data_IF_942457212782
#
_entry.id   IF_942457212782
#
_cell.length_a   1.000
_cell.length_b   1.000
_cell.length_c   1.000
_cell.angle_alpha   90.00
_cell.angle_beta   90.00
_cell.angle_gamma   90.00
#
_symmetry.space_group_name_H-M   'P 1'
#
loop_
_entity.id
_entity.type
_entity.pdbx_description
1 polymer ?
#
# COMPACT_ATOMS: atom_id res chain seq x y z
N UNK A 1 18.95 -8.75 -19.36
CA UNK A 1 18.27 -10.38 -19.03
C UNK A 1 19.11 -11.37 -17.83
N UNK A 2 20.23 -10.61 -17.30
CA UNK A 2 20.64 -11.48 -16.39
C UNK A 2 19.81 -10.81 -14.99
N UNK A 3 19.53 -9.74 -14.66
CA UNK A 3 19.19 -9.42 -13.30
C UNK A 3 17.54 -9.73 -13.32
N UNK A 4 16.75 -10.39 -14.06
CA UNK A 4 15.88 -11.09 -14.20
C UNK A 4 15.64 -12.59 -13.66
N UNK A 5 16.90 -13.45 -14.16
CA UNK A 5 17.27 -14.55 -13.73
C UNK A 5 17.84 -14.57 -12.41
N UNK A 6 18.62 -13.96 -11.87
CA UNK A 6 18.60 -13.32 -10.36
C UNK A 6 18.18 -13.31 -9.62
N UNK A 7 16.80 -12.87 -9.95
CA UNK A 7 15.72 -12.93 -9.11
C UNK A 7 14.85 -13.98 -8.36
N UNK A 8 14.94 -15.20 -9.37
CA UNK A 8 13.91 -16.22 -8.98
C UNK A 8 14.80 -17.15 -7.67
N UNK A 9 16.08 -16.90 -7.46
CA UNK A 9 16.24 -18.03 -6.15
C UNK A 9 16.54 -16.68 -4.61
N UNK A 10 15.41 -15.86 -4.67
CA UNK A 10 15.51 -14.95 -3.50
C UNK A 10 14.20 -15.09 -2.95
N UNK A 11 14.53 -15.76 -1.12
CA UNK A 11 13.32 -16.09 -0.67
C UNK A 11 12.06 -14.82 -0.37
N UNK A 12 11.34 -15.77 0.29
CA UNK A 12 10.38 -13.98 0.20
C UNK A 12 10.36 -13.21 1.53
N UNK A 13 11.70 -14.00 2.55
CA UNK A 13 12.07 -13.02 3.67
C UNK A 13 13.12 -12.14 3.14
N UNK A 14 13.91 -12.77 2.07
CA UNK A 14 15.46 -11.37 2.02
C UNK A 14 14.46 -10.57 1.15
N UNK A 15 13.35 -11.30 -0.05
CA UNK A 15 13.11 -10.23 -0.56
C UNK A 15 11.95 -8.88 0.12
N UNK A 16 11.19 -9.71 1.23
CA UNK A 16 10.84 -8.43 2.45
C UNK A 16 11.46 -7.04 2.98
N UNK A 17 12.92 -7.78 3.28
CA UNK A 17 13.79 -6.97 4.01
C UNK A 17 14.42 -5.70 2.44
N UNK A 18 14.78 -6.46 1.37
CA UNK A 18 14.87 -5.79 0.08
C UNK A 18 13.89 -4.38 0.01
N UNK A 19 12.80 -4.96 0.18
CA UNK A 19 11.71 -3.60 -0.33
C UNK A 19 11.48 -2.66 0.79
N UNK A 20 11.58 -3.41 1.91
CA UNK A 20 11.30 -2.29 3.38
C UNK A 20 13.02 -1.02 2.99
N UNK A 21 14.04 -1.50 2.36
CA UNK A 21 15.17 -0.78 2.10
C UNK A 21 14.90 0.13 0.55
N UNK A 22 14.23 -0.64 -0.41
CA UNK A 22 14.30 0.07 -1.54
C UNK A 22 12.79 -0.50 -1.87
N UNK A 23 11.57 0.79 -2.09
CA UNK A 23 10.10 -0.14 -2.59
C UNK A 23 10.33 -0.55 -4.16
N UNK A 24 11.59 -0.32 -4.98
CA UNK A 24 11.03 -0.78 -6.35
C UNK A 24 11.21 -2.25 -6.70
N UNK A 25 11.63 -2.86 -5.30
CA UNK A 25 11.61 -4.69 -5.12
C UNK A 25 10.62 -4.79 -4.95
N UNK A 26 9.39 -4.18 -4.70
CA UNK A 26 7.78 -4.29 -4.76
C UNK A 26 7.68 -5.07 -6.38
N UNK A 27 8.00 -4.28 -7.38
CA UNK A 27 7.84 -4.99 -8.79
C UNK A 27 8.06 -6.28 -8.64
N UNK A 28 9.21 -7.16 -8.03
CA UNK A 28 9.54 -8.11 -8.12
C UNK A 28 8.27 -9.01 -7.31
N UNK A 29 7.49 -8.70 -6.70
CA UNK A 29 6.37 -9.33 -5.72
C UNK A 29 5.28 -9.20 -6.63
N UNK A 30 5.35 -8.21 -7.54
CA UNK A 30 4.33 -7.79 -8.64
C UNK A 30 4.30 -8.76 -9.38
N UNK A 31 5.08 -8.80 -10.28
CA UNK A 31 5.12 -9.97 -11.46
C UNK A 31 5.54 -11.51 -10.97
N UNK A 32 5.74 -11.73 -9.58
CA UNK A 32 6.05 -13.32 -9.50
C UNK A 32 4.63 -13.50 -9.34
N UNK A 33 3.17 -12.52 -8.45
CA UNK A 33 2.31 -13.20 -8.04
C UNK A 33 0.78 -13.21 -9.41
N UNK A 34 1.45 -11.68 -9.78
CA UNK A 34 0.29 -11.77 -10.70
C UNK A 34 -0.85 -12.72 -11.15
N UNK A 35 -0.24 -13.69 -12.22
CA UNK A 35 -0.78 -14.63 -12.53
C UNK A 35 -1.73 -15.52 -12.29
N UNK A 36 -1.21 -15.99 -11.27
CA UNK A 36 -1.84 -16.76 -10.47
C UNK A 36 -2.78 -16.15 -9.18
N UNK A 37 -2.59 -14.89 -8.76
CA UNK A 37 -3.44 -13.94 -8.25
C UNK A 37 -4.94 -13.81 -8.98
N UNK A 38 -4.51 -13.43 -10.25
CA UNK A 38 -5.39 -13.07 -11.24
C UNK A 38 -6.07 -14.60 -11.92
N UNK A 39 -5.66 -15.96 -11.91
CA UNK A 39 -6.48 -16.97 -11.97
C UNK A 39 -7.12 -17.72 -10.82
N UNK A 40 -6.71 -17.36 -9.49
CA UNK A 40 -7.28 -17.21 -8.39
C UNK A 40 -8.69 -16.29 -8.63
N UNK A 41 -8.50 -15.31 -8.90
CA UNK A 41 -9.53 -14.35 -8.63
C UNK A 41 -10.67 -15.11 -9.52
N UNK A 42 -10.33 -15.18 -10.97
CA UNK A 42 -11.09 -15.68 -12.17
C UNK A 42 -11.98 -17.09 -11.66
N UNK A 43 -11.43 -17.84 -10.76
CA UNK A 43 -11.93 -18.85 -10.43
C UNK A 43 -13.31 -18.78 -9.27
N UNK A 44 -13.07 -17.90 -8.69
CA UNK A 44 -14.24 -17.31 -7.82
C UNK A 44 -15.02 -16.35 -8.33
N UNK A 45 -14.35 -15.14 -9.14
CA UNK A 45 -15.61 -13.96 -9.45
C UNK A 45 -15.55 -14.17 -11.47
N UNK A 46 -15.74 -15.10 -11.87
CA UNK A 46 -16.04 -14.88 -13.29
C UNK A 46 -16.80 -14.09 -14.24
N UNK A 47 -17.63 -13.63 -13.08
CA UNK A 47 -18.71 -11.75 -13.79
C UNK A 47 -17.44 -11.06 -13.43
N UNK A 48 -16.39 -10.68 -12.82
CA UNK A 48 -15.91 -10.21 -13.35
C UNK A 48 -14.97 -9.79 -14.30
N UNK A 49 -14.56 -8.88 -15.33
CA UNK A 49 -13.64 -8.50 -16.13
C UNK A 49 -11.98 -8.10 -15.80
N UNK A 50 -11.65 -8.48 -16.89
CA UNK A 50 -9.88 -8.46 -16.70
C UNK A 50 -9.46 -7.25 -15.68
N UNK A 51 -9.90 -6.22 -16.38
CA UNK A 51 -10.02 -4.95 -15.76
C UNK A 51 -9.85 -4.87 -14.26
N UNK A 52 -11.01 -5.39 -13.97
CA UNK A 52 -11.65 -5.06 -12.61
C UNK A 52 -10.83 -6.09 -11.52
N UNK A 53 -10.47 -7.49 -12.44
CA UNK A 53 -9.59 -8.14 -11.41
C UNK A 53 -8.08 -7.87 -11.43
N UNK A 54 -7.60 -6.79 -12.42
CA UNK A 54 -6.10 -6.32 -11.92
C UNK A 54 -6.31 -4.83 -11.10
N UNK A 55 -7.57 -4.16 -10.92
CA UNK A 55 -7.66 -3.64 -10.37
C UNK A 55 -7.79 -3.79 -8.92
N UNK A 56 -8.33 -5.09 -8.45
CA UNK A 56 -8.50 -6.14 -6.92
C UNK A 56 -6.77 -6.39 -6.75
N UNK A 57 -5.96 -6.85 -7.57
CA UNK A 57 -4.94 -6.84 -7.68
C UNK A 57 -3.77 -6.25 -7.08
N UNK A 58 -3.85 -5.13 -7.80
CA UNK A 58 -3.60 -3.29 -7.10
C UNK A 58 -3.38 -3.28 -6.04
N UNK A 59 -4.65 -2.76 -5.67
CA UNK A 59 -4.95 -2.67 -3.91
C UNK A 59 -4.18 -4.05 -3.29
N UNK A 60 -4.67 -5.11 -3.81
CA UNK A 60 -3.88 -5.86 -2.81
C UNK A 60 -1.91 -5.81 -2.95
N UNK A 61 -1.45 -5.27 -3.74
CA UNK A 61 -0.20 -4.77 -3.73
C UNK A 61 -0.14 -3.55 -3.04
N UNK A 62 -0.70 -2.92 -3.06
CA UNK A 62 -0.86 -1.68 -2.02
C UNK A 62 -0.54 -2.01 -0.63
N UNK A 63 -1.97 -2.49 -0.81
CA UNK A 63 -2.22 -3.24 1.03
C UNK A 63 -0.93 -3.87 1.53
N UNK A 64 -0.24 -4.69 0.64
CA UNK A 64 0.91 -5.54 1.18
C UNK A 64 1.69 -4.45 1.01
N UNK A 65 2.27 -3.41 0.49
CA UNK A 65 2.98 -2.26 0.80
C UNK A 65 3.34 -0.91 2.13
N UNK A 66 1.79 -1.04 2.15
CA UNK A 66 1.51 -0.73 3.44
C UNK A 66 1.84 -1.16 4.58
N UNK A 67 1.37 -2.15 4.53
CA UNK A 67 1.95 -3.09 5.85
C UNK A 67 3.52 -3.47 5.89
N UNK A 68 4.07 -3.80 4.93
CA UNK A 68 5.98 -3.83 5.16
C UNK A 68 6.25 -2.80 5.33
N UNK A 69 6.00 -1.54 5.04
CA UNK A 69 6.26 -0.21 5.87
C UNK A 69 5.60 0.01 7.13
N UNK A 70 4.79 -0.46 7.64
CA UNK A 70 4.54 -0.56 9.03
C UNK A 70 5.90 -1.83 9.89
N UNK A 71 6.23 -1.02 10.51
CA UNK A 71 7.46 -1.95 10.94
C UNK A 71 7.15 -3.09 11.98
N UNK A 72 5.73 -3.13 12.20
CA UNK A 72 5.00 -4.59 12.98
C UNK A 72 4.88 -5.83 12.09
N UNK A 73 4.81 -5.39 10.85
CA UNK A 73 4.77 -7.00 9.51
C UNK A 73 5.43 -7.31 9.49
N UNK A 74 5.13 -9.16 9.65
CA UNK A 74 5.79 -10.44 9.32
C UNK A 74 5.26 -10.95 8.82
N UNK A 75 6.13 -11.46 7.84
CA UNK A 75 5.16 -12.55 6.80
C UNK A 75 5.34 -13.84 7.17
N UNK A 76 4.40 -14.58 7.55
CA UNK A 76 4.28 -15.46 7.73
C UNK A 76 3.93 -16.96 7.38
N UNK A 77 4.09 -16.78 5.54
CA UNK A 77 3.71 -17.12 4.65
C UNK A 77 4.07 -16.91 3.58
N UNK A 78 3.97 -17.26 2.11
CA UNK A 78 4.25 -16.75 1.12
C UNK A 78 3.70 -15.72 0.50
N UNK A 79 4.55 -14.70 -0.41
CA UNK A 79 3.99 -13.20 -0.75
C UNK A 79 2.40 -13.81 -1.67
N UNK A 80 3.13 -15.32 -2.35
CA UNK A 80 1.73 -15.71 -3.20
C UNK A 80 0.33 -15.96 -2.51
N UNK A 81 0.45 -16.51 -1.14
CA UNK A 81 -0.57 -16.62 -0.23
C UNK A 81 -1.24 -15.05 0.30
N UNK A 82 -0.42 -14.53 1.20
CA UNK A 82 -0.66 -13.43 1.39
C UNK A 82 -1.43 -12.27 0.06
N UNK A 83 -0.93 -12.24 -0.83
CA UNK A 83 -1.55 -11.70 -1.88
C UNK A 83 -2.88 -12.51 -1.81
N UNK A 84 -2.80 -13.55 -1.86
CA UNK A 84 -4.67 -14.21 -2.53
C UNK A 84 -5.02 -14.13 -1.15
N UNK A 85 -4.89 -13.81 0.17
CA UNK A 85 -5.78 -13.88 1.32
C UNK A 85 -6.31 -12.33 1.03
N UNK A 86 -5.56 -11.41 0.69
CA UNK A 86 -6.32 -9.66 0.44
C UNK A 86 -6.87 -9.78 -0.74
N UNK A 87 -6.50 -10.01 -1.72
CA UNK A 87 -7.28 -10.11 -3.04
C UNK A 87 -8.85 -10.57 -2.71
N UNK A 88 -8.30 -12.20 -2.11
CA UNK A 88 -10.01 -12.67 -1.52
C UNK A 88 -10.96 -10.98 -0.33
N UNK A 89 -10.34 -10.73 0.25
CA UNK A 89 -10.73 -9.67 0.74
C UNK A 89 -11.46 -8.40 0.15
N UNK A 90 -10.48 -7.69 -0.70
CA UNK A 90 -10.91 -6.65 -1.46
C UNK A 90 -11.86 -7.23 -2.64
N UNK A 91 -11.86 -8.51 -3.01
CA UNK A 91 -13.15 -8.87 -3.96
C UNK A 91 -14.10 -9.12 -3.13
N UNK A 92 -14.51 -9.48 -2.36
CA UNK A 92 -15.36 -9.59 -1.54
C UNK A 92 -16.36 -8.30 -1.03
N UNK A 93 -15.01 -7.12 -0.90
CA UNK A 93 -15.88 -5.43 -0.73
C UNK A 93 -16.11 -5.09 -2.02
N UNK A 94 -15.55 -5.05 -2.79
CA UNK A 94 -16.14 -4.50 -4.14
C UNK A 94 -17.33 -5.47 -5.02
N UNK A 95 -17.84 -6.62 -4.29
CA UNK A 95 -19.03 -7.61 -4.63
C UNK A 95 -20.16 -7.28 -3.76
N UNK A 96 -19.67 -7.16 -2.73
CA UNK A 96 -20.60 -6.34 -2.07
C UNK A 96 -21.44 -4.89 -2.76
N UNK A 97 -20.69 -4.32 -2.83
CA UNK A 97 -20.53 -2.93 -3.43
C UNK A 97 -22.06 -3.06 -4.97
N UNK A 98 -21.16 -4.08 -5.75
CA UNK A 98 -22.19 -4.84 -6.54
C UNK A 98 -22.99 -5.39 -6.35
N UNK A 99 -23.89 -5.36 -5.25
CA UNK A 99 -24.62 -6.28 -5.10
C UNK A 99 -24.14 -7.81 -5.86
N UNK A 100 -23.34 -8.46 -5.84
CA UNK A 100 -23.29 -9.67 -6.11
C UNK A 100 -22.46 -10.52 -5.10
N UNK A 101 -23.59 -11.67 -5.11
CA UNK A 101 -22.75 -12.76 -4.17
C UNK A 101 -21.74 -13.79 -4.66
N UNK A 102 -20.98 -13.38 -4.11
CA UNK A 102 -19.55 -14.54 -4.81
C UNK A 102 -19.45 -15.65 -3.76
N UNK A 103 -19.26 -16.90 -3.89
CA UNK A 103 -18.95 -17.96 -2.65
C UNK A 103 -17.79 -18.61 -2.73
N UNK A 104 -16.88 -18.21 -1.89
CA UNK A 104 -15.79 -18.59 -1.60
C UNK A 104 -16.37 -19.92 -0.48
N UNK A 105 -16.71 -21.53 -1.08
CA UNK A 105 -17.08 -22.51 -0.51
C UNK A 105 -16.25 -22.34 0.91
N UNK A 106 -16.48 -22.42 2.03
CA UNK A 106 -16.15 -22.37 3.74
C UNK A 106 -16.40 -24.00 3.57
N UNK A 107 -17.24 -24.77 2.43
CA UNK A 107 -17.40 -26.39 3.01
C UNK A 107 -15.67 -26.99 2.85
N UNK A 108 -15.80 -27.61 3.43
CA UNK A 108 -14.72 -28.69 4.10
C UNK A 108 -13.81 -29.61 3.00
N UNK A 109 -14.77 -29.48 1.75
CA UNK A 109 -14.20 -30.48 0.49
C UNK A 109 -13.04 -29.58 -0.42
N UNK A 110 -12.50 -29.15 -0.46
CA UNK A 110 -11.03 -28.51 -1.23
C UNK A 110 -9.92 -29.65 -0.62
N UNK A 111 -9.99 -30.54 -1.42
CA UNK A 111 -8.66 -31.83 -0.84
C UNK A 111 -7.47 -31.64 -2.02
N UNK A 112 -7.48 -30.50 -2.48
CA UNK A 112 -6.47 -30.28 -3.09
C UNK A 112 -6.02 -28.97 -3.46
N UNK A 113 -6.08 -28.38 -3.21
CA UNK A 113 -6.10 -26.50 -2.79
C UNK A 113 -6.39 -25.81 -1.71
N UNK A 114 -6.29 -25.27 -0.48
CA UNK A 114 -5.67 -24.38 0.17
C UNK A 114 -6.77 -24.76 1.38
N UNK A 115 -6.27 -25.22 2.22
CA UNK A 115 -6.92 -25.78 3.79
C UNK A 115 -5.89 -24.72 4.32
N UNK A 116 -5.21 -23.69 3.72
CA UNK A 116 -3.68 -22.74 3.74
C UNK A 116 -4.27 -21.17 3.46
N UNK A 117 -4.93 -20.32 3.14
CA UNK A 117 -5.50 -19.06 3.21
C UNK A 117 -5.53 -18.54 4.90
N UNK A 118 -4.47 -18.02 5.13
CA UNK A 118 -4.37 -17.82 6.89
C UNK A 118 -5.44 -16.78 6.90
N UNK A 119 -5.92 -16.50 8.64
CA UNK A 119 -7.21 -15.34 8.66
C UNK A 119 -6.60 -14.15 8.18
N UNK A 120 -5.95 -13.83 7.24
CA UNK A 120 -5.35 -12.58 7.30
C UNK A 120 -6.64 -11.28 6.52
N UNK A 121 -7.35 -10.78 7.70
CA UNK A 121 -8.28 -10.04 7.11
C UNK A 121 -7.81 -8.08 6.59
N UNK A 122 -6.76 -8.04 6.19
CA UNK A 122 -5.77 -7.08 5.34
C UNK A 122 -6.95 -6.69 4.49
N UNK A 123 -7.40 -5.32 4.00
CA UNK A 123 -7.77 -5.10 3.05
C UNK A 123 -7.70 -3.36 2.91
N UNK A 124 -7.87 -3.13 1.66
CA UNK A 124 -7.66 -1.70 1.29
C UNK A 124 -8.56 -0.86 1.86
N UNK A 125 -9.21 -0.23 3.15
CA UNK A 125 -9.90 0.35 3.44
C UNK A 125 -9.98 1.59 2.53
N UNK A 126 -11.30 1.62 2.17
CA UNK A 126 -12.07 2.94 1.63
C UNK A 126 -12.29 3.89 1.79
N UNK A 127 -11.77 5.31 1.75
CA UNK A 127 -11.84 6.78 2.61
C UNK A 127 -12.72 6.87 2.23
N UNK A 128 -13.28 6.35 2.79
CA UNK A 128 -15.23 7.45 3.50
C UNK A 128 -14.67 8.99 3.01
N UNK A 129 -15.82 9.58 2.63
CA UNK A 129 -15.92 11.28 2.20
C UNK A 129 -14.13 11.82 1.44
N UNK A 130 -13.59 10.98 0.38
CA UNK A 130 -12.85 11.91 -0.34
C UNK A 130 -13.52 13.01 -0.56
N UNK A 131 -14.75 13.30 -0.36
CA UNK A 131 -15.83 14.94 -1.09
C UNK A 131 -15.80 15.89 0.02
N UNK A 132 -15.33 15.40 1.47
CA UNK A 132 -15.32 16.29 2.24
C UNK A 132 -14.90 17.42 1.85
N UNK A 133 -14.75 18.92 1.93
CA UNK A 133 -14.18 20.17 1.47
C UNK A 133 -12.78 20.22 2.35
N UNK A 134 -12.49 19.99 3.40
CA UNK A 134 -11.38 19.89 3.72
C UNK A 134 -10.04 18.77 3.84
N UNK A 135 -10.81 17.63 3.34
CA UNK A 135 -9.80 16.78 2.82
C UNK A 135 -9.14 16.88 1.61
N UNK A 136 -10.07 17.34 0.48
CA UNK A 136 -9.50 18.00 -1.34
C UNK A 136 -8.85 19.29 -0.42
N UNK A 137 -9.14 19.95 0.01
CA UNK A 137 -8.32 21.19 0.36
C UNK A 137 -6.60 21.08 1.00
N UNK A 138 -6.77 20.10 1.95
CA UNK A 138 -5.48 19.47 2.31
C UNK A 138 -4.54 18.53 0.76
N UNK A 139 -5.24 18.06 -0.15
CA UNK A 139 -5.09 17.11 -0.97
C UNK A 139 -4.76 18.22 -2.11
N UNK A 140 -4.96 19.39 -2.10
CA UNK A 140 -4.63 20.18 -2.98
C UNK A 140 -3.68 21.05 -2.66
N UNK A 141 -3.65 20.94 -1.41
CA UNK A 141 -2.66 22.58 -1.00
C UNK A 141 -1.18 21.15 -1.00
N UNK A 142 -1.02 19.67 -0.44
CA UNK A 142 -0.08 19.16 -0.48
C UNK A 142 0.73 18.95 -1.78
N UNK A 143 -0.38 19.17 -3.13
CA UNK A 143 0.04 18.61 -4.27
C UNK A 143 0.79 20.31 -5.07
N UNK A 144 0.55 21.51 -4.23
CA UNK A 144 0.99 22.34 -4.51
C UNK A 144 1.94 22.44 -3.65
N UNK A 145 2.33 22.10 -2.90
CA UNK A 145 3.42 22.14 -1.80
C UNK A 145 4.97 21.10 -2.77
N UNK A 146 4.27 20.23 -3.26
CA UNK A 146 5.38 19.34 -4.51
C UNK A 146 5.49 19.84 -5.34
N UNK A 147 4.75 20.35 -6.00
CA UNK A 147 4.77 21.33 -6.82
C UNK A 147 5.77 22.84 -7.16
N UNK A 148 5.78 23.30 -5.93
CA UNK A 148 6.44 24.43 -5.67
C UNK A 148 8.21 23.98 -4.95
N UNK A 149 8.36 22.94 -4.84
CA UNK A 149 9.55 22.02 -4.28
C UNK A 149 9.86 22.57 -2.85
N UNK A 150 11.30 21.98 -2.77
CA UNK A 150 11.78 21.84 -1.77
C UNK A 150 11.73 20.76 -1.12
N UNK A 151 11.94 20.71 0.55
CA UNK A 151 12.12 19.51 1.34
C UNK A 151 10.54 19.01 1.89
N UNK A 152 9.86 20.19 2.08
CA UNK A 152 8.08 19.75 2.96
C UNK A 152 7.75 18.85 2.47
N UNK A 153 7.35 18.53 1.13
CA UNK A 153 6.19 17.24 0.53
C UNK A 153 6.97 15.87 1.43
N UNK A 154 8.62 15.91 0.75
CA UNK A 154 9.54 14.57 1.66
C UNK A 154 9.09 14.38 2.80
N UNK A 155 9.78 15.85 3.30
CA UNK A 155 9.81 15.50 5.05
C UNK A 155 8.39 15.72 5.47
N UNK A 156 7.30 15.56 5.15
CA UNK A 156 6.15 15.34 5.55
C UNK A 156 5.51 13.83 5.59
N UNK A 157 5.85 13.47 3.94
CA UNK A 157 5.53 12.22 3.61
C UNK A 157 6.22 11.28 4.22
N UNK A 158 7.79 10.91 4.69
CA UNK A 158 8.49 10.41 5.66
C UNK A 158 8.56 10.85 6.94
N UNK A 159 7.52 11.69 7.44
CA UNK A 159 7.06 11.56 8.50
C UNK A 159 5.83 10.74 8.46
N UNK A 160 4.81 11.47 8.25
CA UNK A 160 3.38 10.73 8.19
C UNK A 160 2.95 9.77 7.35
N UNK A 161 3.46 9.01 6.48
CA UNK A 161 3.75 8.29 5.77
C UNK A 161 4.57 6.55 6.28
N UNK A 162 5.83 7.33 5.96
CA UNK A 162 7.07 6.09 6.16
C UNK A 162 6.70 6.32 8.00
N UNK A 163 6.54 7.31 8.84
CA UNK A 163 6.76 6.86 10.33
C UNK A 163 8.12 7.08 10.65
N UNK A 164 8.95 8.01 10.47
CA UNK A 164 10.30 8.27 9.83
C UNK A 164 10.59 8.78 11.68
N UNK A 165 11.31 8.58 12.25
CA UNK A 165 11.72 9.12 13.11
C UNK A 165 12.46 10.70 12.77
N UNK A 166 12.60 11.44 14.09
CA UNK A 166 13.04 12.65 14.41
C UNK A 166 15.12 12.63 13.53
N UNK A 167 15.06 11.44 14.59
CA UNK A 167 16.72 11.07 14.60
C UNK A 167 16.99 10.54 12.55
N UNK A 168 16.46 9.66 12.61
CA UNK A 168 16.40 9.43 10.64
C UNK A 168 16.13 10.40 9.75
N UNK A 169 15.03 11.34 10.01
CA UNK A 169 14.73 12.53 9.22
C UNK A 169 16.00 13.40 9.18
N UNK A 170 16.34 13.78 10.37
CA UNK A 170 17.54 14.38 10.98
C UNK A 170 19.00 13.97 9.86
N UNK A 171 19.01 13.12 9.48
CA UNK A 171 19.85 11.71 9.07
C UNK A 171 19.62 12.55 7.10
N UNK A 172 18.53 12.09 6.93
CA UNK A 172 17.87 12.10 5.98
C UNK A 172 18.07 13.49 4.97
N UNK A 173 17.92 14.16 5.72
CA UNK A 173 17.99 16.18 5.41
C UNK A 173 19.08 16.50 5.94
N UNK A 174 20.03 15.81 6.63
CA UNK A 174 21.49 16.63 6.80
C UNK A 174 21.27 17.66 8.08
N UNK A 175 20.33 17.55 8.86
CA UNK A 175 20.13 18.90 9.66
C UNK A 175 21.04 18.34 11.07
N UNK A 176 21.22 19.56 11.41
CA UNK A 176 22.45 19.54 13.14
C UNK A 176 21.64 18.12 14.30
N UNK A 177 20.55 18.37 14.16
CA UNK A 177 20.27 17.96 15.32
C UNK A 177 18.39 17.29 15.22
N UNK A 178 17.64 16.87 16.04
CA UNK A 178 16.39 16.22 16.22
C UNK A 178 15.43 17.29 16.08
N UNK A 179 15.87 18.35 17.56
CA UNK A 179 15.47 19.86 17.40
C UNK A 179 15.04 20.80 16.26
N UNK A 180 16.54 20.68 15.40
CA UNK A 180 16.19 21.35 14.13
C UNK A 180 14.98 21.05 13.12
N UNK A 181 15.19 19.36 13.19
CA UNK A 181 14.22 18.76 12.41
C UNK A 181 13.25 18.91 13.06
N UNK A 182 12.99 19.03 13.79
CA UNK A 182 11.08 19.22 14.59
C UNK A 182 10.92 20.53 14.34
N UNK A 183 11.44 21.48 14.66
CA UNK A 183 11.72 23.06 13.82
C UNK A 183 10.99 23.05 12.50
N UNK A 184 11.83 22.45 11.68
CA UNK A 184 11.10 22.39 10.13
C UNK A 184 10.40 21.33 9.71
N UNK A 185 9.69 20.46 10.49
CA UNK A 185 8.80 20.00 10.52
C UNK A 185 7.70 20.68 10.71
N UNK A 186 7.40 21.05 12.14
CA UNK A 186 6.56 22.51 12.15
C UNK A 186 6.69 23.84 11.35
N UNK A 187 7.40 23.80 10.68
CA UNK A 187 7.32 24.88 9.56
C UNK A 187 6.73 24.65 8.79
N UNK A 188 6.59 22.80 8.16
CA UNK A 188 6.24 22.38 6.70
C UNK A 188 4.78 22.03 7.43
N UNK A 189 3.99 21.92 8.43
CA UNK A 189 2.72 21.61 8.85
C UNK A 189 2.06 23.39 8.89
N UNK A 190 2.72 24.39 9.42
CA UNK A 190 2.24 25.45 9.30
C UNK A 190 2.31 26.00 7.78
N UNK A 191 3.04 25.72 6.90
CA UNK A 191 3.01 26.08 5.58
C UNK A 191 1.68 25.47 4.74
N UNK A 192 1.48 23.83 5.32
CA UNK A 192 0.78 22.85 4.71
C UNK A 192 -1.17 23.93 5.36
N UNK A 193 -0.89 24.29 6.57
CA UNK A 193 -2.06 24.31 7.14
C UNK A 193 -2.40 25.86 6.50
N UNK A 194 -1.46 26.48 6.45
CA UNK A 194 -2.31 28.00 5.48
C UNK A 194 -2.37 27.79 4.18
N UNK A 195 -1.65 26.58 3.47
CA UNK A 195 -2.27 26.40 2.04
C UNK A 195 -3.84 25.46 1.63
N UNK A 196 -4.18 24.73 2.69
CA UNK A 196 -5.10 24.22 3.07
C UNK A 196 -6.45 25.12 3.50
N UNK A 197 -6.11 26.21 4.29
CA UNK A 197 -7.21 26.96 4.65
C UNK A 197 -7.41 28.06 3.35
N UNK A 198 -6.28 28.32 2.73
CA UNK A 198 -6.95 29.09 1.22
C UNK A 198 -7.36 28.45 0.42
N UNK A 199 -7.33 27.05 0.02
CA UNK A 199 -8.13 26.13 -0.68
C UNK A 199 -9.61 25.57 -0.26
N UNK A 200 -9.98 26.27 0.80
CA UNK A 200 -11.00 25.57 1.17
C UNK A 200 -12.22 26.97 1.45
N UNK A 201 -10.99 28.19 1.43
CA UNK A 201 -11.97 29.37 1.14
C UNK A 201 -12.21 30.19 0.29
N UNK A 202 -11.56 29.27 -0.84
CA UNK A 202 -11.50 29.89 -2.27
C UNK A 202 -13.44 29.53 -3.03
#
# INVERSE_FOLDING_TARGET
MNKLLSLIQITDKDLLSKIKEDSDNLSIVYKKCKNNSIRFLKKYAPQFNEFELEDIYQDAIIVLYEKIIDDKFDLNCSFQTYINAVCKNQLLNHSKKKNLTIQFADNNEIQDIDHTIPNIKDSLDEVENTNEPYFQAIEKALLKIKETGGHCYELLTLFWYHKKSMIELTEVFGYSNADNTKQQKAKCQKRLEKLAFNELNN
#
